data_IF_211605246379
#
_entry.id   IF_211605246379
#
_cell.length_a   1.000
_cell.length_b   1.000
_cell.length_c   1.000
_cell.angle_alpha   90.00
_cell.angle_beta   90.00
_cell.angle_gamma   90.00
#
_symmetry.space_group_name_H-M   'P 1'
#
loop_
_entity.id
_entity.type
_entity.pdbx_description
1 polymer ?
#
# COMPACT_ATOMS: atom_id res chain seq x y z
N UNK A 1 25.24 18.57 4.92
CA UNK A 1 24.05 18.70 4.70
C UNK A 1 23.91 17.37 3.21
N UNK A 2 23.05 16.75 3.94
CA UNK A 2 22.29 15.49 2.80
C UNK A 2 22.02 16.39 1.23
N UNK A 3 22.58 16.25 0.31
CA UNK A 3 22.37 16.58 -1.25
C UNK A 3 21.22 15.79 -1.43
N UNK A 4 20.25 16.66 -1.54
CA UNK A 4 18.71 15.33 -2.44
C UNK A 4 19.19 14.73 -3.52
N UNK A 5 18.49 13.84 -3.48
CA UNK A 5 19.19 13.24 -4.80
C UNK A 5 18.16 13.84 -5.82
N UNK A 6 18.24 14.33 -7.10
CA UNK A 6 17.56 14.62 -8.09
C UNK A 6 16.59 13.56 -8.50
N UNK A 7 15.16 14.07 -8.63
CA UNK A 7 13.99 13.43 -8.62
C UNK A 7 13.26 12.79 -7.65
N UNK A 8 13.80 12.58 -6.25
CA UNK A 8 13.20 12.84 -5.19
C UNK A 8 11.89 13.35 -4.91
N UNK A 9 10.50 12.74 -4.63
CA UNK A 9 9.32 13.73 -4.79
C UNK A 9 9.88 14.40 -3.29
N UNK A 10 9.31 15.76 -3.66
CA UNK A 10 9.39 16.81 -2.12
C UNK A 10 8.59 15.61 -1.11
N UNK A 11 8.91 15.64 -0.24
CA UNK A 11 8.67 15.26 1.29
C UNK A 11 9.07 13.37 1.75
N UNK A 12 9.64 12.89 0.42
CA UNK A 12 10.08 11.23 0.61
C UNK A 12 11.26 10.91 1.64
N UNK A 13 11.92 12.40 1.53
CA UNK A 13 13.30 12.37 2.84
C UNK A 13 13.10 12.36 4.12
N UNK A 14 11.79 13.42 4.00
CA UNK A 14 11.09 13.33 5.65
C UNK A 14 10.74 11.92 6.06
N UNK A 15 9.90 11.08 4.81
CA UNK A 15 9.42 10.19 4.90
C UNK A 15 10.18 9.08 5.58
N UNK A 16 11.06 8.94 4.66
CA UNK A 16 12.19 8.31 5.14
C UNK A 16 13.01 8.45 6.40
N UNK A 17 13.10 9.85 6.80
CA UNK A 17 13.76 10.30 8.21
C UNK A 17 12.55 9.41 9.66
N UNK A 18 11.21 9.45 9.38
CA UNK A 18 10.29 9.08 9.79
C UNK A 18 10.20 7.76 10.35
N UNK A 19 10.22 7.12 8.48
CA UNK A 19 10.67 5.36 9.02
C UNK A 19 11.74 4.91 9.75
N UNK A 20 12.98 6.08 10.28
CA UNK A 20 13.92 5.50 11.19
C UNK A 20 13.65 5.69 12.92
N UNK A 21 12.24 5.84 13.16
CA UNK A 21 11.92 6.66 14.41
C UNK A 21 11.86 5.73 15.27
N UNK A 22 12.39 5.62 16.34
CA UNK A 22 11.95 4.55 17.41
C UNK A 22 10.53 4.42 17.55
N UNK A 23 9.63 5.71 17.81
CA UNK A 23 8.29 5.75 18.29
C UNK A 23 7.84 4.56 16.75
N UNK A 24 6.67 3.46 16.94
CA UNK A 24 6.08 2.77 15.76
C UNK A 24 4.98 3.71 14.95
N UNK A 25 4.71 4.64 15.37
CA UNK A 25 3.56 5.60 14.75
C UNK A 25 4.21 6.33 14.29
N UNK A 26 5.37 6.87 14.38
CA UNK A 26 6.20 7.36 13.46
C UNK A 26 6.52 6.87 12.29
N UNK A 27 7.04 5.98 12.63
CA UNK A 27 7.83 4.74 11.82
C UNK A 27 6.86 4.26 10.71
N UNK A 28 5.23 3.72 11.18
CA UNK A 28 4.50 3.06 10.62
C UNK A 28 4.17 4.48 9.45
N UNK A 29 3.71 5.87 9.99
CA UNK A 29 3.34 6.86 8.82
C UNK A 29 4.44 6.95 7.97
N UNK A 30 5.46 7.16 8.30
CA UNK A 30 7.16 7.23 7.99
C UNK A 30 6.88 6.29 6.26
N UNK A 31 6.50 4.98 6.68
CA UNK A 31 6.59 3.90 5.74
C UNK A 31 4.92 4.26 5.09
N UNK A 32 4.16 4.22 5.27
CA UNK A 32 3.11 4.67 4.93
C UNK A 32 3.28 5.86 3.41
N UNK A 33 3.90 7.11 4.20
CA UNK A 33 4.61 8.10 3.07
C UNK A 33 5.39 7.42 1.84
N UNK A 34 6.07 6.87 2.26
CA UNK A 34 6.62 6.65 1.44
C UNK A 34 6.27 5.93 -0.25
N UNK A 35 5.29 5.14 0.15
CA UNK A 35 3.79 4.34 -0.64
C UNK A 35 3.02 5.68 -1.19
N UNK A 36 2.94 6.59 -0.41
CA UNK A 36 1.97 7.59 -1.45
C UNK A 36 3.15 8.48 -1.83
N UNK A 37 4.20 9.12 -1.47
CA UNK A 37 5.10 10.01 -2.15
C UNK A 37 5.67 9.30 -3.47
N UNK A 38 5.58 7.44 -3.77
CA UNK A 38 6.59 6.91 -4.40
C UNK A 38 8.02 7.61 -4.76
N UNK A 39 8.35 6.78 -6.23
CA UNK A 39 9.63 7.19 -6.48
C UNK A 39 10.18 5.82 -6.73
N UNK A 40 11.50 5.82 -7.66
CA UNK A 40 12.26 4.38 -8.11
C UNK A 40 12.42 3.79 -6.48
N UNK A 41 13.06 4.58 -5.94
CA UNK A 41 13.33 4.18 -4.60
C UNK A 41 12.49 3.42 -3.73
N UNK A 42 11.22 4.10 -3.68
CA UNK A 42 10.16 3.81 -2.60
C UNK A 42 9.61 2.16 -2.48
N UNK A 43 9.53 1.55 -3.49
CA UNK A 43 9.62 -0.06 -3.62
C UNK A 43 10.18 -0.63 -2.68
N UNK A 44 11.83 -0.66 -2.92
CA UNK A 44 12.78 -1.03 -1.70
C UNK A 44 12.69 -1.17 -0.45
N UNK A 45 12.60 0.46 -0.25
CA UNK A 45 12.41 0.73 1.28
C UNK A 45 11.49 0.78 1.99
N UNK A 46 10.44 0.58 1.13
CA UNK A 46 9.60 0.30 1.98
C UNK A 46 9.06 -1.78 2.15
N UNK A 47 9.81 -1.99 0.82
CA UNK A 47 10.15 -3.38 1.68
C UNK A 47 10.96 -4.14 2.97
N UNK A 48 12.02 -3.35 3.06
CA UNK A 48 12.23 -3.45 4.22
C UNK A 48 11.98 -3.60 5.73
N UNK A 49 10.49 -3.15 5.42
CA UNK A 49 9.40 -3.06 6.89
C UNK A 49 8.59 -3.99 6.67
N UNK A 50 8.43 -4.41 5.69
CA UNK A 50 7.17 -6.32 5.38
C UNK A 50 7.41 -7.27 6.81
N UNK A 51 8.59 -6.86 7.57
CA UNK A 51 9.53 -7.99 8.38
C UNK A 51 9.40 -7.21 9.90
N UNK A 52 8.85 -5.92 9.72
CA UNK A 52 9.09 -4.84 11.28
C UNK A 52 8.32 -5.74 12.13
N UNK A 53 9.46 -5.25 13.43
CA UNK A 53 8.81 -6.54 14.75
C UNK A 53 7.03 -5.62 15.15
N UNK A 54 7.09 -4.83 14.51
CA UNK A 54 5.96 -3.95 15.19
C UNK A 54 4.93 -4.02 13.72
N UNK A 55 3.64 -4.56 14.27
CA UNK A 55 2.42 -5.24 13.24
C UNK A 55 2.22 -3.95 12.49
N UNK A 56 2.17 -2.85 13.35
CA UNK A 56 1.14 -1.19 12.56
C UNK A 56 2.64 -1.12 11.19
N UNK A 57 3.43 -1.21 11.91
CA UNK A 57 4.68 -1.20 10.76
C UNK A 57 4.26 -1.79 9.76
N UNK A 58 4.44 -2.56 9.63
CA UNK A 58 3.88 -4.41 9.04
C UNK A 58 2.77 -3.94 7.84
N UNK A 59 1.77 -3.88 8.51
CA UNK A 59 0.79 -3.16 7.80
C UNK A 59 0.57 -2.01 7.25
N UNK A 60 1.08 -0.89 7.36
CA UNK A 60 1.99 0.49 6.54
C UNK A 60 2.70 -0.26 5.84
N UNK A 61 3.74 -1.05 5.46
CA UNK A 61 4.18 -1.81 4.21
C UNK A 61 3.56 -1.96 3.33
N UNK A 62 2.46 -3.25 3.77
CA UNK A 62 1.78 -3.79 2.68
C UNK A 62 0.75 -2.65 2.31
N UNK A 63 0.46 -1.73 2.77
CA UNK A 63 -0.64 -0.52 2.86
C UNK A 63 0.60 0.10 0.98
N UNK A 64 1.81 0.78 1.97
CA UNK A 64 2.12 1.33 0.75
C UNK A 64 2.75 0.44 -0.73
N UNK A 65 3.10 -0.76 -0.44
CA UNK A 65 3.20 -1.97 -1.29
C UNK A 65 2.14 -1.55 -2.37
N UNK A 66 1.04 -1.90 -1.99
CA UNK A 66 -0.79 -1.96 -2.84
C UNK A 66 -0.35 -0.61 -3.58
N UNK A 67 -0.04 0.86 -3.08
CA UNK A 67 -0.42 1.89 -3.75
C UNK A 67 0.97 2.39 -4.76
N UNK A 68 2.16 1.25 -4.72
CA UNK A 68 3.16 1.39 -5.78
C UNK A 68 2.68 0.09 -6.45
N UNK A 69 1.70 -0.43 -6.51
CA UNK A 69 1.48 -1.22 -8.07
C UNK A 69 1.79 -2.76 -7.41
N UNK A 70 2.76 -2.94 -6.13
CA UNK A 70 2.85 -4.39 -6.10
C UNK A 70 1.85 -4.93 -5.50
N UNK A 71 1.73 -6.13 -6.65
CA UNK A 71 0.90 -6.92 -6.24
C UNK A 71 0.81 -8.07 -5.31
N UNK A 72 1.81 -8.52 -4.85
CA UNK A 72 2.05 -9.11 -4.00
C UNK A 72 1.63 -8.88 -2.64
N UNK A 73 1.49 -7.57 -2.02
CA UNK A 73 0.81 -6.91 -1.16
C UNK A 73 -0.29 -7.21 -1.22
N UNK A 74 -1.16 -7.35 -1.96
CA UNK A 74 -2.84 -7.46 -1.86
C UNK A 74 -3.39 -9.03 -0.97
N UNK A 75 -3.02 -10.46 -1.27
CA UNK A 75 -3.27 -11.48 -0.37
C UNK A 75 -3.28 -11.01 0.91
N UNK A 76 -1.96 -10.24 1.29
CA UNK A 76 -1.73 -9.87 3.24
C UNK A 76 -3.01 -8.81 3.44
N UNK A 77 -3.24 -7.69 2.39
CA UNK A 77 -4.35 -6.54 2.81
C UNK A 77 -5.27 -7.34 2.78
N UNK A 78 -5.60 -8.51 2.06
CA UNK A 78 -7.23 -9.25 2.23
C UNK A 78 -7.03 -9.72 3.58
N UNK A 79 -6.02 -10.53 3.94
CA UNK A 79 -6.22 -11.46 5.21
C UNK A 79 -6.23 -9.76 6.32
N UNK A 80 -5.31 -8.99 5.99
CA UNK A 80 -5.63 -7.69 7.30
C UNK A 80 -7.26 -7.27 7.38
N UNK A 81 -8.06 -7.42 6.54
CA UNK A 81 -9.83 -7.18 6.24
C UNK A 81 -10.07 -7.59 7.44
N UNK A 82 -9.37 -9.22 7.97
CA UNK A 82 -10.60 -9.90 9.11
C UNK A 82 -9.57 -9.42 10.10
N UNK A 83 -8.93 -8.57 10.53
CA UNK A 83 -8.31 -7.80 11.57
C UNK A 83 -8.99 -7.66 13.15
N UNK A 84 -8.53 -7.64 14.16
CA UNK A 84 -9.46 -6.71 15.25
C UNK A 84 -9.52 -5.79 15.28
N UNK A 85 -8.08 -5.12 14.90
CA UNK A 85 -8.26 -3.41 15.31
C UNK A 85 -8.72 -2.83 13.93
N UNK A 86 -9.90 -2.01 14.08
CA UNK A 86 -10.53 -0.96 13.09
C UNK A 86 -9.96 -0.59 12.40
N UNK A 87 -9.01 0.18 12.76
CA UNK A 87 -7.54 1.03 12.25
C UNK A 87 -7.00 0.23 10.93
N UNK A 88 -6.62 -1.07 11.31
CA UNK A 88 -5.83 -1.74 10.36
C UNK A 88 -6.73 -2.81 9.12
N UNK A 89 -8.17 -2.61 9.44
CA UNK A 89 -9.31 -3.24 8.58
C UNK A 89 -9.52 -2.16 7.71
N UNK A 90 -9.59 -0.52 8.22
CA UNK A 90 -9.81 0.78 7.37
C UNK A 90 -8.86 0.54 6.19
N UNK A 91 -7.47 0.81 6.58
CA UNK A 91 -6.34 0.69 5.99
C UNK A 91 -6.06 0.01 4.86
N UNK A 92 -6.44 -1.04 5.01
CA UNK A 92 -6.90 -2.25 4.01
C UNK A 92 -7.79 -2.46 2.93
N UNK A 93 -8.88 -1.85 4.08
CA UNK A 93 -9.74 -1.76 2.84
C UNK A 93 -9.75 -0.32 1.53
N UNK A 94 -9.25 0.54 2.26
CA UNK A 94 -8.87 1.88 1.62
C UNK A 94 -7.65 1.97 0.40
N UNK A 95 -6.51 0.57 0.33
CA UNK A 95 -5.78 0.37 0.18
C UNK A 95 -6.32 -0.18 -1.29
N UNK A 96 -7.07 -1.71 -0.55
CA UNK A 96 -7.76 -2.70 -1.80
C UNK A 96 -8.85 -2.01 -2.66
N UNK A 97 -9.68 -0.58 -2.05
CA UNK A 97 -9.96 -0.17 -3.26
C UNK A 97 -9.79 0.60 -4.20
N UNK A 98 -8.02 1.55 -3.91
CA UNK A 98 -8.02 2.47 -4.37
C UNK A 98 -6.58 1.57 -5.23
N UNK A 99 -6.50 0.43 -5.23
CA UNK A 99 -5.52 -0.22 -5.87
C UNK A 99 -5.96 -1.51 -7.14
N UNK A 100 -7.18 -1.83 -6.74
CA UNK A 100 -7.55 -3.05 -7.59
C UNK A 100 -8.51 -2.84 -8.49
N UNK A 101 -9.29 -1.71 -8.03
CA UNK A 101 -10.34 -1.06 -8.84
C UNK A 101 -11.64 -1.96 -9.21
N UNK A 102 -11.51 -3.12 -8.30
CA UNK A 102 -12.88 -4.42 -8.60
C UNK A 102 -13.91 -4.50 -8.14
N UNK A 103 -14.20 -2.58 -7.65
CA UNK A 103 -15.68 -2.49 -7.46
C UNK A 103 -16.28 -2.73 -6.08
N UNK A 104 -15.65 -3.20 -5.46
CA UNK A 104 -16.03 -3.97 -4.17
C UNK A 104 -15.68 -3.08 -2.89
N UNK A 105 -16.89 -2.64 -2.13
CA UNK A 105 -17.34 -1.78 -1.24
C UNK A 105 -16.78 -2.12 -0.23
N UNK A 106 -15.88 -2.17 0.97
CA UNK A 106 -15.13 -2.76 1.91
C UNK A 106 -15.44 -1.33 2.97
N UNK A 107 -17.22 -1.57 3.30
CA UNK A 107 -17.39 -0.62 4.68
C UNK A 107 -16.85 -1.50 5.71
N UNK A 108 -15.84 -0.59 6.32
CA UNK A 108 -14.57 -1.02 7.14
C UNK A 108 -15.38 -0.75 8.73
N UNK A 109 -17.00 0.33 8.49
CA UNK A 109 -17.37 0.07 10.11
C UNK A 109 -18.01 -0.87 11.17
N UNK A 110 -17.99 -2.15 10.31
CA UNK A 110 -18.38 -3.49 11.38
C UNK A 110 -17.48 -4.87 10.39
N UNK A 111 -16.47 -5.63 11.68
CA UNK A 111 -16.27 -6.46 11.70
C UNK A 111 -16.96 -7.27 10.58
N UNK A 112 -17.76 -7.76 10.49
CA UNK A 112 -19.17 -8.86 9.73
C UNK A 112 -19.04 -7.96 8.18
N UNK A 113 -19.13 -6.73 8.01
CA UNK A 113 -18.79 -6.08 6.84
C UNK A 113 -17.34 -6.35 6.15
N UNK A 114 -16.15 -6.21 7.02
CA UNK A 114 -14.95 -6.28 6.73
C UNK A 114 -14.65 -7.98 6.10
N UNK A 115 -15.39 -8.89 7.06
CA UNK A 115 -15.44 -10.30 6.47
C UNK A 115 -15.88 -11.18 5.29
N UNK A 116 -17.23 -9.85 5.13
CA UNK A 116 -17.74 -10.41 3.66
C UNK A 116 -16.94 -10.11 2.48
N UNK A 117 -15.92 -8.39 2.62
CA UNK A 117 -15.53 -7.71 1.71
C UNK A 117 -14.10 -8.53 1.59
N UNK A 118 -13.33 -9.26 2.95
CA UNK A 118 -12.30 -10.08 2.69
C UNK A 118 -12.69 -11.37 1.40
N UNK A 119 -14.11 -12.30 1.58
CA UNK A 119 -14.50 -13.13 0.92
C UNK A 119 -14.48 -12.50 -0.20
N UNK A 120 -15.01 -11.72 -0.78
CA UNK A 120 -15.28 -10.89 -2.09
C UNK A 120 -14.08 -10.88 -2.97
N UNK A 121 -12.57 -10.28 -1.99
CA UNK A 121 -11.67 -9.65 -2.88
C UNK A 121 -10.74 -11.12 -2.72
N UNK A 122 -10.89 -12.26 -1.93
CA UNK A 122 -10.03 -13.50 -2.12
C UNK A 122 -10.61 -14.34 -3.87
N UNK A 123 -12.01 -14.21 -3.81
CA UNK A 123 -12.89 -14.17 -4.56
C UNK A 123 -12.22 -13.71 -6.13
N UNK A 124 -12.16 -12.27 -6.43
CA UNK A 124 -11.46 -11.66 -6.98
C UNK A 124 -10.13 -11.84 -7.35
N UNK A 125 -9.03 -12.31 -6.30
CA UNK A 125 -7.91 -12.55 -6.79
C UNK A 125 -7.73 -13.22 -7.08
N UNK A 126 -8.69 -14.99 -6.58
CA UNK A 126 -8.03 -16.07 -7.84
C UNK A 126 -8.96 -15.59 -8.79
N UNK A 127 -9.58 -14.95 -9.08
CA UNK A 127 -10.03 -14.80 -10.27
C UNK A 127 -9.26 -13.81 -11.99
N UNK A 128 -8.90 -12.86 -10.73
CA UNK A 128 -7.99 -12.32 -11.28
C UNK A 128 -6.59 -12.88 -11.70
N UNK A 129 -6.15 -13.93 -11.33
CA UNK A 129 -4.62 -14.91 -11.82
C UNK A 129 -4.03 -13.92 -11.08
N UNK A 130 -3.53 -13.20 -9.78
CA UNK A 130 -2.63 -12.74 -9.42
C UNK A 130 -2.24 -11.42 -10.00
N UNK A 131 -3.11 -10.90 -10.81
CA UNK A 131 -2.72 -9.69 -11.39
C UNK A 131 -3.75 -8.38 -11.20
N UNK A 132 -3.07 -7.50 -11.05
CA UNK A 132 -3.51 -5.83 -10.85
C UNK A 132 -4.41 -5.52 -11.59
N UNK A 133 -5.52 -5.10 -11.65
CA UNK A 133 -6.27 -3.81 -12.78
C UNK A 133 -5.35 -2.62 -12.59
N UNK A 134 -3.96 -2.56 -12.61
CA UNK A 134 -3.32 -1.03 -12.25
C UNK A 134 -3.11 -0.10 -13.57
N UNK A 135 -4.07 -0.94 -14.75
CA UNK A 135 -3.67 -0.50 -15.86
C UNK A 135 -4.54 1.15 -15.99
N UNK A 136 -5.63 0.91 -15.21
CA UNK A 136 -6.46 2.30 -14.56
C UNK A 136 -5.70 2.96 -14.34
N UNK A 137 -4.84 3.21 -13.30
CA UNK A 137 -3.81 4.27 -12.79
C UNK A 137 -3.29 5.13 -13.86
N UNK A 138 -2.91 4.26 -14.42
CA UNK A 138 -1.85 5.32 -16.00
C UNK A 138 -2.87 5.60 -16.78
N UNK A 139 -3.81 5.83 -17.38
CA UNK A 139 -4.87 6.73 -17.63
C UNK A 139 -5.10 7.99 -16.56
N UNK A 140 -4.84 7.63 -15.29
CA UNK A 140 -5.27 8.91 -14.58
C UNK A 140 -4.42 9.70 -14.45
N UNK A 141 -3.04 9.27 -14.09
CA UNK A 141 -1.87 10.05 -13.68
C UNK A 141 -0.54 10.14 -14.89
N UNK A 142 -0.84 10.29 -15.75
CA UNK A 142 -0.35 9.79 -17.34
C UNK A 142 1.32 10.01 -16.88
N UNK A 143 1.62 8.42 -16.95
CA UNK A 143 3.38 8.45 -17.27
C UNK A 143 3.15 8.12 -18.47
N UNK A 144 4.12 9.17 -19.44
CA UNK A 144 3.93 8.69 -21.14
C UNK A 144 4.54 7.62 -21.53
N UNK A 145 4.39 7.43 -22.21
CA UNK A 145 4.61 6.04 -23.17
C UNK A 145 6.38 6.21 -23.15
N UNK A 146 6.90 5.65 -22.60
CA UNK A 146 8.32 4.90 -22.84
C UNK A 146 8.16 4.13 -24.24
N UNK A 147 8.25 5.33 -25.48
CA UNK A 147 8.00 4.75 -26.60
C UNK A 147 9.66 4.06 -27.13
N UNK A 148 9.69 2.45 -26.83
CA UNK A 148 10.96 1.99 -27.66
C UNK A 148 10.76 2.49 -28.88
N UNK A 149 12.08 3.03 -28.87
CA UNK A 149 13.02 3.34 -30.39
C UNK A 149 13.89 2.50 -30.01
#
# INVERSE_FOLDING_TARGET
MLQRKPGTPVGFDQAVAESRQRDPGRRASGVANMGVYGGPEAVAGVKAFVEDEVEAVRVAAWFALALLGQAEALPKLIDVLAHEKHEFRKRAAVALQSTTGAGITADHESAENCAAAKKAYEGWWKAASGKLAWDAKKKMFGEGASKKK
#
